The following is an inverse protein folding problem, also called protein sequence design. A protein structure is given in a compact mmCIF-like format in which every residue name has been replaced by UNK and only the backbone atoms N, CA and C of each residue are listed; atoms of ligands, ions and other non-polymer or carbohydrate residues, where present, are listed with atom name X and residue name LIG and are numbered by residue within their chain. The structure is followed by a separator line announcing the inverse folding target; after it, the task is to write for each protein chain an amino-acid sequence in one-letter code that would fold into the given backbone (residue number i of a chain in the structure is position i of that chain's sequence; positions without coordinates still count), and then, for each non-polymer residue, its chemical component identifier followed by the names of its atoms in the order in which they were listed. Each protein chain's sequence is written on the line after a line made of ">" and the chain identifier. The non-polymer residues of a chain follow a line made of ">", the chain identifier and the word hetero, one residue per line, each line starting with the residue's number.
data_IF_225962124570
#
_entry.id   IF_225962124570
#
_cell.length_a   1.000
_cell.length_b   1.000
_cell.length_c   1.000
_cell.angle_alpha   90.00
_cell.angle_beta   90.00
_cell.angle_gamma   90.00
#
_symmetry.space_group_name_H-M   'P 1'
#
loop_
_entity.id
_entity.type
_entity.pdbx_description
1 polymer ?
#
# COMPACT_ATOMS: atom_id res chain seq x y z
N UNK A 1 -3.47 -14.53 -29.10
CA UNK A 1 -3.17 -15.16 -28.26
C UNK A 1 -3.06 -14.18 -27.14
N UNK A 2 -4.39 -14.63 -26.27
CA UNK A 2 -4.35 -14.38 -24.94
C UNK A 2 -3.43 -15.24 -24.05
N UNK A 3 -2.71 -14.85 -23.39
CA UNK A 3 -1.96 -15.76 -22.33
C UNK A 3 -3.06 -15.63 -21.51
N UNK A 4 -3.31 -17.18 -20.96
CA UNK A 4 -3.77 -17.72 -20.33
C UNK A 4 -2.75 -18.58 -19.51
N UNK A 5 -1.92 -17.79 -18.82
CA UNK A 5 -0.40 -18.22 -18.02
C UNK A 5 -1.04 -18.32 -16.25
N UNK A 6 -0.77 -19.73 -16.31
CA UNK A 6 -0.69 -20.40 -14.59
C UNK A 6 -0.53 -19.61 -13.79
N UNK A 7 -0.95 -18.14 -13.78
CA UNK A 7 0.29 -17.10 -12.92
C UNK A 7 -0.34 -17.39 -11.32
N UNK A 8 0.44 -17.98 -10.50
CA UNK A 8 0.16 -17.81 -8.97
C UNK A 8 -1.09 -16.84 -8.64
N UNK A 9 -2.32 -17.46 -8.28
CA UNK A 9 -3.20 -16.79 -7.90
C UNK A 9 -3.25 -15.87 -6.61
N UNK A 10 -2.95 -14.45 -7.22
CA UNK A 10 -2.82 -13.55 -6.00
C UNK A 10 -3.98 -12.56 -6.68
N UNK A 11 -4.86 -12.03 -5.09
CA UNK A 11 -6.00 -11.48 -5.21
C UNK A 11 -5.37 -10.29 -5.33
N UNK A 12 -5.27 -8.94 -6.22
CA UNK A 12 -5.86 -7.28 -6.32
C UNK A 12 -6.45 -6.91 -5.47
N UNK A 13 -6.19 -6.05 -4.32
CA UNK A 13 -7.32 -5.09 -4.40
C UNK A 13 -6.58 -3.31 -4.23
N UNK A 14 -7.56 -2.79 -4.73
CA UNK A 14 -7.39 -1.21 -4.64
C UNK A 14 -7.89 -0.57 -3.41
N UNK A 15 -7.14 -0.30 -2.15
CA UNK A 15 -7.09 -0.07 -1.13
C UNK A 15 -7.62 1.81 -1.42
N UNK A 16 -6.65 2.80 -2.03
CA UNK A 16 -7.06 4.08 -2.12
C UNK A 16 -6.32 4.09 -3.65
N UNK A 17 -6.96 5.67 -4.16
CA UNK A 17 -6.29 6.19 -5.01
C UNK A 17 -6.70 7.47 -5.16
N UNK A 18 -5.79 8.71 -5.77
CA UNK A 18 -5.68 10.23 -5.90
C UNK A 18 -5.48 9.99 -7.51
N UNK A 19 -5.27 11.63 -7.79
CA UNK A 19 -4.81 11.58 -9.30
C UNK A 19 -3.05 11.47 -9.30
N UNK A 20 -2.57 10.97 -8.44
CA UNK A 20 -0.84 11.15 -8.63
C UNK A 20 -0.38 9.98 -7.55
N UNK A 21 -1.43 9.41 -6.29
CA UNK A 21 -1.04 8.50 -5.82
C UNK A 21 -1.64 7.21 -5.55
N UNK A 22 -1.29 5.65 -5.44
CA UNK A 22 -2.27 4.77 -5.51
C UNK A 22 -1.67 3.91 -4.14
N UNK A 23 -2.66 2.97 -3.97
CA UNK A 23 -2.40 1.98 -2.75
C UNK A 23 -2.82 0.97 -3.20
N UNK A 24 -2.62 -0.33 -3.73
CA UNK A 24 -3.16 -1.49 -3.71
C UNK A 24 -2.39 -2.68 -2.68
N UNK A 25 -2.98 -3.81 -2.62
CA UNK A 25 -2.70 -5.00 -1.94
C UNK A 25 -2.90 -6.03 -2.93
N UNK A 26 -1.88 -6.84 -3.45
CA UNK A 26 -1.83 -8.48 -3.44
C UNK A 26 -1.62 -9.48 -2.28
N UNK A 27 -3.02 -10.28 -2.19
CA UNK A 27 -2.59 -11.38 -1.40
C UNK A 27 -2.18 -12.60 -1.96
N UNK A 28 -1.34 -13.39 -1.62
CA UNK A 28 -1.30 -14.89 -2.26
C UNK A 28 -2.08 -15.79 -1.35
N UNK A 29 -1.85 -16.72 -2.24
CA UNK A 29 -2.55 -18.32 -1.57
C UNK A 29 -2.56 -19.05 -0.07
N UNK A 30 -1.24 -18.33 0.26
CA UNK A 30 -1.10 -18.65 1.41
C UNK A 30 -1.27 -17.75 2.83
N UNK A 31 -2.15 -16.54 2.14
CA UNK A 31 -2.28 -15.68 2.98
C UNK A 31 -1.92 -14.40 3.18
N UNK A 32 -0.38 -14.45 2.23
CA UNK A 32 0.74 -13.59 2.63
C UNK A 32 -0.14 -12.32 1.85
N UNK A 33 0.27 -11.22 2.62
CA UNK A 33 -0.49 -10.21 1.85
C UNK A 33 1.43 -8.81 1.44
N UNK A 34 1.30 -8.19 -0.02
CA UNK A 34 2.02 -7.01 0.02
C UNK A 34 1.27 -6.01 -0.32
N UNK A 35 1.79 -4.81 0.27
CA UNK A 35 1.02 -3.84 -0.10
C UNK A 35 2.05 -2.83 -0.90
N UNK A 36 1.34 -2.41 -1.97
CA UNK A 36 1.94 -1.32 -3.08
C UNK A 36 1.92 -0.04 -3.17
N UNK A 37 2.78 0.72 -3.05
CA UNK A 37 2.43 2.19 -2.45
C UNK A 37 3.02 2.77 -4.37
N UNK A 38 1.96 3.51 -5.08
CA UNK A 38 2.47 4.04 -5.79
C UNK A 38 2.65 5.68 -6.19
N UNK A 39 3.82 6.00 -6.55
CA UNK A 39 4.43 7.34 -6.46
C UNK A 39 4.16 8.34 -7.62
N UNK A 40 3.54 8.09 -8.63
CA UNK A 40 4.06 8.38 -10.02
C UNK A 40 5.29 7.58 -10.43
N UNK A 41 6.32 7.88 -9.90
CA UNK A 41 8.00 7.81 -10.72
C UNK A 41 8.29 6.32 -9.84
N UNK A 42 7.59 6.48 -8.49
CA UNK A 42 8.56 5.50 -7.74
C UNK A 42 7.35 4.89 -7.31
N UNK A 43 7.66 3.08 -7.38
CA UNK A 43 6.98 2.20 -6.22
C UNK A 43 7.31 1.86 -5.22
N UNK A 44 6.46 1.65 -3.74
CA UNK A 44 7.17 0.79 -3.09
C UNK A 44 6.52 -0.47 -2.96
N UNK A 45 7.25 -1.28 -2.22
CA UNK A 45 6.52 -2.38 -1.77
C UNK A 45 6.67 -3.06 -0.28
N UNK A 46 5.82 -3.04 0.19
CA UNK A 46 5.60 -3.01 1.83
C UNK A 46 5.42 -4.68 2.20
N UNK A 47 6.02 -5.29 2.61
CA UNK A 47 5.18 -6.57 4.17
C UNK A 47 4.06 -5.73 4.95
N UNK A 48 3.29 -6.72 5.38
CA UNK A 48 2.17 -6.16 6.39
C UNK A 48 2.58 -5.24 7.40
N UNK A 49 3.82 -5.76 8.20
CA UNK A 49 4.12 -5.51 9.37
C UNK A 49 4.96 -3.88 8.73
N UNK A 50 5.55 -3.96 7.92
CA UNK A 50 5.97 -2.50 7.20
C UNK A 50 4.89 -1.56 6.86
N UNK A 51 3.93 -1.90 6.32
CA UNK A 51 2.54 -1.16 5.95
C UNK A 51 1.97 -0.76 7.15
N UNK A 52 1.98 -1.03 8.57
CA UNK A 52 1.68 -1.19 9.66
C UNK A 52 1.75 0.12 9.92
N UNK A 53 3.61 -0.10 10.26
CA UNK A 53 4.30 0.83 10.89
C UNK A 53 3.99 2.31 9.71
N UNK A 54 3.90 2.20 8.57
CA UNK A 54 3.97 3.49 7.79
C UNK A 54 2.36 4.07 7.89
N UNK A 55 1.82 3.42 8.14
CA UNK A 55 0.33 3.73 8.08
C UNK A 55 0.16 4.43 9.64
N UNK A 56 0.94 4.05 10.32
CA UNK A 56 0.57 4.56 11.92
C UNK A 56 1.80 6.01 12.08
N UNK A 57 2.81 5.73 11.46
CA UNK A 57 3.86 6.93 11.03
C UNK A 57 2.83 8.29 9.93
N UNK A 58 2.17 7.95 9.37
CA UNK A 58 1.48 8.81 8.53
C UNK A 58 0.46 9.21 9.06
N UNK A 59 -0.35 8.63 10.17
CA UNK A 59 -1.21 8.98 11.27
C UNK A 59 -0.67 10.37 12.47
N UNK A 60 0.30 9.40 12.88
CA UNK A 60 0.99 10.35 13.71
C UNK A 60 1.59 11.78 13.08
N UNK A 61 1.72 11.83 11.63
CA UNK A 61 2.28 13.19 11.22
C UNK A 61 0.91 14.18 11.06
N UNK A 62 -0.11 13.45 10.66
CA UNK A 62 -1.51 14.38 10.55
C UNK A 62 -2.29 14.30 12.03
N UNK A 63 -1.96 13.95 13.34
CA UNK A 63 -2.41 14.40 14.32
C UNK A 63 -1.49 15.56 15.25
N UNK A 64 -0.05 15.53 14.52
CA UNK A 64 0.95 16.85 14.63
C UNK A 64 0.52 17.99 14.23
N UNK A 65 -0.33 17.85 12.66
CA UNK A 65 -0.76 18.87 12.23
C UNK A 65 -2.01 19.46 12.91
N UNK A 66 -2.66 18.66 13.41
CA UNK A 66 -4.25 19.14 13.77
C UNK A 66 -3.53 19.72 15.14
N UNK A 67 -2.54 18.62 15.89
CA UNK A 67 -2.49 19.47 17.73
C UNK A 67 -2.05 20.52 17.55
N UNK A 68 -1.16 21.48 16.12
CA UNK A 68 -1.27 22.68 16.31
C UNK A 68 0.62 22.77 16.81
N UNK A 69 1.35 22.10 16.00
CA UNK A 69 2.92 22.67 16.16
C UNK A 69 3.33 23.07 17.61
N UNK A 70 3.44 22.34 18.56
CA UNK A 70 4.24 22.40 19.98
C UNK A 70 5.35 21.70 20.12
N UNK A 71 6.59 22.15 19.38
CA UNK A 71 7.71 21.66 19.27
C UNK A 71 9.01 22.47 19.21
#
# INVERSE_FOLDING_TARGET
>A
MVMDEPGDEFAMETLAETEHFAVWRSTGDDGQSLFHLELGNVSIHLTEEEWEELVELVDQAVDALESGGVG
#
